data_IF_981905400103
#
_entry.id   IF_981905400103
#
_cell.length_a   1.000
_cell.length_b   1.000
_cell.length_c   1.000
_cell.angle_alpha   90.00
_cell.angle_beta   90.00
_cell.angle_gamma   90.00
#
_symmetry.space_group_name_H-M   'P 1'
#
loop_
_entity.id
_entity.type
_entity.pdbx_description
1 polymer ?
#
# COMPACT_ATOMS: atom_id res chain seq x y z
N UNK A 1 23.44 -19.91 18.19
CA UNK A 1 23.23 -18.53 17.45
C UNK A 1 22.06 -18.01 18.67
N UNK A 2 22.34 -16.49 18.67
CA UNK A 2 21.19 -15.85 19.15
C UNK A 2 19.47 -16.00 18.35
N UNK A 3 18.48 -16.82 19.08
CA UNK A 3 17.47 -16.98 17.61
C UNK A 3 16.42 -15.75 18.44
N UNK A 4 17.14 -14.78 18.42
CA UNK A 4 16.31 -13.32 18.82
C UNK A 4 16.74 -12.43 17.79
N UNK A 5 16.00 -11.35 17.42
CA UNK A 5 16.39 -10.43 16.55
C UNK A 5 15.85 -9.22 16.87
N UNK A 6 16.56 -7.82 17.21
CA UNK A 6 15.70 -6.72 17.64
C UNK A 6 15.75 -5.62 16.52
N UNK A 7 14.22 -5.40 15.90
CA UNK A 7 14.12 -4.45 14.43
C UNK A 7 13.49 -3.40 15.80
N UNK A 8 14.84 -1.99 15.47
CA UNK A 8 14.80 -0.89 15.81
C UNK A 8 14.67 0.04 14.30
N UNK A 9 13.92 0.88 14.48
CA UNK A 9 13.07 1.78 13.07
C UNK A 9 12.36 2.81 14.13
N UNK A 10 12.19 4.17 12.94
CA UNK A 10 11.90 4.90 13.23
C UNK A 10 10.77 5.36 12.29
N UNK A 11 9.56 5.59 12.77
CA UNK A 11 7.92 5.46 11.70
C UNK A 11 8.22 6.85 11.66
N UNK A 12 7.24 7.31 10.88
CA UNK A 12 7.23 8.85 9.73
C UNK A 12 5.70 9.21 9.52
N UNK A 13 5.17 9.74 9.69
CA UNK A 13 4.06 10.67 9.56
C UNK A 13 3.56 10.59 7.69
N UNK A 14 2.40 10.41 7.10
CA UNK A 14 2.61 10.09 5.68
C UNK A 14 3.30 8.67 5.40
N UNK A 15 3.79 8.24 5.56
CA UNK A 15 4.38 7.00 5.24
C UNK A 15 3.80 5.87 5.80
N UNK A 16 3.74 5.82 7.47
CA UNK A 16 3.53 4.87 7.88
C UNK A 16 2.85 4.45 8.83
N UNK A 17 0.95 5.58 8.63
CA UNK A 17 0.21 5.78 9.54
C UNK A 17 -0.64 4.72 10.17
N UNK A 18 -0.99 3.57 9.46
CA UNK A 18 -1.41 2.62 9.75
C UNK A 18 -0.57 2.24 10.67
N UNK A 19 0.86 2.00 10.85
CA UNK A 19 1.04 1.35 12.30
C UNK A 19 1.64 2.23 13.27
N UNK A 20 1.41 3.39 12.70
CA UNK A 20 1.54 4.55 14.00
C UNK A 20 0.34 4.07 14.74
N UNK A 21 -0.96 4.67 14.05
CA UNK A 21 -2.62 4.28 14.62
C UNK A 21 -2.76 3.41 15.51
N UNK A 22 -1.68 1.81 15.05
CA UNK A 22 -2.09 0.86 15.71
C UNK A 22 -1.20 1.02 17.02
N UNK A 23 0.00 1.51 16.73
CA UNK A 23 0.72 1.70 18.41
C UNK A 23 0.40 2.84 19.24
N UNK A 24 -0.51 3.89 19.20
CA UNK A 24 -1.71 4.48 19.60
C UNK A 24 -2.83 3.82 20.21
N UNK A 25 -3.67 2.85 19.22
CA UNK A 25 -4.64 2.20 19.84
C UNK A 25 -4.45 0.94 20.73
N UNK A 26 -2.99 0.49 20.76
CA UNK A 26 -3.18 -0.51 21.37
C UNK A 26 -1.91 -0.13 22.02
N UNK A 27 -2.20 -0.83 23.70
CA UNK A 27 -1.22 -0.77 24.65
C UNK A 27 0.56 -1.34 24.33
N UNK A 28 1.52 -0.96 24.70
CA UNK A 28 2.53 -1.35 24.09
C UNK A 28 3.34 -2.35 24.41
N UNK A 29 2.95 -3.29 25.46
CA UNK A 29 3.05 -4.39 25.67
C UNK A 29 2.20 -5.22 24.37
N UNK A 30 1.44 -5.09 24.64
CA UNK A 30 0.55 -5.76 23.85
C UNK A 30 0.43 -6.30 22.07
N UNK A 31 0.67 -4.13 22.04
CA UNK A 31 0.72 -4.12 20.44
C UNK A 31 1.95 -4.84 19.80
N UNK A 32 3.03 -5.06 19.98
CA UNK A 32 4.06 -6.20 19.67
C UNK A 32 3.83 -7.09 19.38
N UNK A 33 2.93 -7.84 20.13
CA UNK A 33 2.65 -9.39 20.00
C UNK A 33 1.70 -9.59 19.21
N UNK A 34 0.69 -8.85 18.69
CA UNK A 34 -0.51 -8.88 17.75
C UNK A 34 0.12 -8.45 16.74
N UNK A 35 1.47 -7.54 16.52
CA UNK A 35 1.39 -6.98 15.64
C UNK A 35 2.55 -8.37 14.53
N UNK A 36 3.37 -8.92 15.61
CA UNK A 36 3.94 -10.01 15.12
C UNK A 36 3.18 -11.43 14.71
N UNK A 37 2.06 -11.74 15.49
CA UNK A 37 1.27 -12.98 14.95
C UNK A 37 0.27 -12.28 14.01
N UNK A 38 0.25 -10.96 13.65
CA UNK A 38 -0.39 -10.47 12.16
C UNK A 38 0.75 -10.53 10.85
N UNK A 39 1.84 -10.60 11.53
CA UNK A 39 2.91 -10.94 10.15
C UNK A 39 3.11 -12.48 9.92
N UNK A 40 3.07 -13.43 11.16
CA UNK A 40 2.80 -14.40 10.97
C UNK A 40 1.60 -14.82 10.10
N UNK A 41 0.48 -14.51 10.02
CA UNK A 41 -0.72 -15.41 9.97
C UNK A 41 -0.47 -14.84 8.16
N UNK A 42 -0.46 -13.66 8.03
CA UNK A 42 -0.65 -13.31 6.85
C UNK A 42 0.75 -13.31 5.90
N UNK A 43 2.29 -14.03 6.16
CA UNK A 43 3.15 -14.35 5.06
C UNK A 43 2.81 -15.13 4.23
N UNK A 44 2.27 -16.09 4.76
CA UNK A 44 1.52 -17.25 3.06
C UNK A 44 0.76 -16.94 2.49
N UNK A 45 0.04 -15.56 2.59
CA UNK A 45 -1.42 -15.53 1.71
C UNK A 45 -0.83 -14.37 0.85
N UNK A 46 0.29 -13.50 1.85
CA UNK A 46 0.11 -11.99 0.93
C UNK A 46 2.15 -12.20 1.01
N UNK A 47 2.29 -12.00 0.14
CA UNK A 47 3.71 -12.86 -0.18
C UNK A 47 4.58 -10.99 0.17
N UNK A 48 5.36 -10.53 0.35
CA UNK A 48 6.35 -9.08 -0.12
C UNK A 48 6.70 -9.03 -1.26
N UNK A 49 6.22 -7.56 -1.38
CA UNK A 49 6.44 -7.13 -2.92
C UNK A 49 7.35 -6.41 -3.23
N UNK A 50 8.34 -5.81 -3.75
CA UNK A 50 9.30 -5.39 -4.85
C UNK A 50 9.21 -3.77 -4.08
N UNK A 51 7.81 -3.04 -3.79
CA UNK A 51 7.73 -1.72 -3.38
C UNK A 51 8.45 -1.48 -1.84
N UNK A 52 8.37 -2.96 -1.33
CA UNK A 52 8.70 -2.54 0.26
C UNK A 52 10.35 -2.16 0.28
N UNK A 53 10.95 -2.61 -0.60
CA UNK A 53 12.39 -2.43 -1.26
C UNK A 53 12.67 -0.37 -1.14
N UNK A 54 11.44 0.19 -1.56
CA UNK A 54 11.45 1.56 -1.65
C UNK A 54 11.85 2.24 -0.58
N UNK A 55 12.54 3.37 -0.34
CA UNK A 55 12.82 4.35 0.51
C UNK A 55 11.89 5.37 0.74
N UNK A 56 11.03 5.57 1.28
CA UNK A 56 10.23 6.46 1.11
C UNK A 56 10.63 8.09 1.96
N UNK A 57 11.17 8.78 0.92
CA UNK A 57 11.64 10.51 1.87
C UNK A 57 10.62 10.69 2.84
N UNK A 58 10.77 11.15 3.58
CA UNK A 58 10.10 11.78 4.51
C UNK A 58 9.57 13.21 4.54
N UNK A 59 8.58 14.04 4.55
CA UNK A 59 8.51 15.07 4.43
C UNK A 59 9.26 15.61 5.43
N UNK A 60 9.69 17.00 5.29
CA UNK A 60 10.78 17.96 6.07
C UNK A 60 9.61 18.23 6.85
N UNK A 61 10.07 18.13 8.34
CA UNK A 61 9.53 18.70 9.71
C UNK A 61 8.57 17.25 9.80
N UNK A 62 8.18 16.16 9.17
CA UNK A 62 7.64 15.19 9.60
C UNK A 62 7.40 14.74 10.76
N UNK A 63 6.38 14.42 11.86
CA UNK A 63 6.99 13.37 13.04
C UNK A 63 6.91 12.08 12.87
N UNK A 64 8.34 11.72 14.02
CA UNK A 64 8.53 10.38 14.02
C UNK A 64 8.15 9.77 15.08
N UNK A 65 8.18 8.66 15.26
CA UNK A 65 8.47 7.32 16.29
C UNK A 65 9.08 6.56 16.15
N UNK A 66 9.85 6.82 17.30
CA UNK A 66 10.99 5.14 17.19
C UNK A 66 10.07 4.33 17.71
N UNK A 67 10.28 3.12 17.44
CA UNK A 67 10.33 1.67 18.12
C UNK A 67 10.88 0.75 18.04
N UNK A 68 10.38 -0.23 18.70
CA UNK A 68 11.80 -1.49 18.68
C UNK A 68 11.10 -2.78 19.08
N UNK A 69 10.96 -3.75 18.24
CA UNK A 69 10.30 -5.13 17.43
C UNK A 69 11.47 -6.02 18.81
N UNK A 70 11.11 -7.29 19.20
CA UNK A 70 12.08 -8.24 19.33
C UNK A 70 10.95 -9.40 18.96
N UNK A 71 11.81 -9.92 17.85
CA UNK A 71 11.22 -10.90 17.06
C UNK A 71 11.91 -12.12 17.76
N UNK A 72 10.88 -13.33 17.83
CA UNK A 72 11.93 -14.61 18.54
C UNK A 72 11.51 -15.74 17.80
N UNK A 73 12.51 -16.50 16.85
CA UNK A 73 12.13 -17.91 16.09
C UNK A 73 11.32 -18.52 16.47
N UNK A 74 10.99 -18.43 18.06
CA UNK A 74 10.37 -20.03 18.37
C UNK A 74 8.92 -19.23 17.85
N UNK A 75 8.67 -17.71 18.27
CA UNK A 75 7.01 -17.32 18.24
C UNK A 75 6.61 -16.96 17.05
N UNK A 76 7.87 -16.94 15.87
CA UNK A 76 7.43 -15.95 14.54
C UNK A 76 8.35 -16.66 13.62
N UNK A 77 8.42 -18.14 13.21
CA UNK A 77 9.74 -18.83 12.80
C UNK A 77 10.02 -18.07 11.15
N UNK A 78 8.27 -18.26 10.51
CA UNK A 78 8.50 -17.67 8.98
C UNK A 78 8.59 -16.27 9.34
N UNK A 79 8.06 -14.87 10.30
CA UNK A 79 8.63 -13.93 9.65
C UNK A 79 10.16 -13.77 10.48
N UNK A 80 10.77 -14.22 11.15
CA UNK A 80 12.35 -14.47 11.40
C UNK A 80 12.79 -15.16 10.62
N UNK A 81 13.01 -15.77 10.08
CA UNK A 81 13.24 -16.38 8.49
C UNK A 81 13.32 -15.41 7.57
N UNK A 82 12.12 -15.18 7.02
CA UNK A 82 11.84 -13.71 6.13
C UNK A 82 13.35 -12.76 6.66
N UNK A 83 12.91 -12.19 7.72
CA UNK A 83 13.39 -10.90 8.12
C UNK A 83 15.36 -11.23 7.79
N UNK A 84 15.78 -12.69 7.80
CA UNK A 84 17.37 -13.12 8.01
C UNK A 84 17.83 -13.34 6.50
N UNK A 85 16.87 -13.69 5.66
CA UNK A 85 16.87 -13.76 4.09
C UNK A 85 17.01 -12.38 3.60
N UNK A 86 16.89 -10.87 4.44
CA UNK A 86 16.74 -10.17 3.14
C UNK A 86 17.67 -9.63 3.69
N UNK A 87 18.47 -8.42 2.25
CA UNK A 87 20.30 -8.27 2.75
C UNK A 87 19.80 -7.16 3.94
N UNK A 88 20.93 -7.43 4.55
CA UNK A 88 21.36 -6.41 5.40
C UNK A 88 20.88 -4.66 5.80
N UNK A 89 21.32 -3.95 4.24
CA UNK A 89 20.91 -2.44 4.56
C UNK A 89 19.32 -2.36 4.03
N UNK A 90 18.54 -3.70 3.95
CA UNK A 90 17.36 -3.31 3.71
C UNK A 90 16.28 -4.36 4.72
N UNK A 91 16.56 -4.63 5.24
CA UNK A 91 15.95 -5.50 6.46
C UNK A 91 15.18 -5.02 7.40
N UNK A 92 15.30 -3.49 7.97
CA UNK A 92 14.22 -2.75 8.58
C UNK A 92 13.44 -2.08 7.88
N UNK A 93 13.68 -1.58 6.64
CA UNK A 93 12.71 -0.90 5.56
C UNK A 93 11.78 -1.79 5.44
N UNK A 94 12.32 -2.82 4.85
CA UNK A 94 11.29 -4.08 4.42
C UNK A 94 10.57 -4.11 5.44
N UNK A 95 10.87 -4.89 6.68
CA UNK A 95 9.91 -5.47 7.58
C UNK A 95 9.14 -4.45 8.16
N UNK A 96 9.28 -2.97 8.08
CA UNK A 96 8.40 -1.69 8.88
C UNK A 96 7.44 -1.64 7.39
N UNK A 97 8.17 -1.56 6.26
CA UNK A 97 7.27 -1.22 5.04
C UNK A 97 5.88 -2.69 5.17
N UNK A 98 6.49 -3.79 5.29
CA UNK A 98 5.42 -5.31 5.41
C UNK A 98 4.61 -4.93 6.73
N UNK A 99 5.25 -4.87 7.68
CA UNK A 99 4.52 -4.50 8.91
C UNK A 99 2.91 -3.37 8.73
N UNK A 100 3.74 -2.36 8.14
CA UNK A 100 2.30 -1.22 8.03
C UNK A 100 1.45 -1.31 7.02
N UNK A 101 1.85 -2.57 5.65
CA UNK A 101 1.29 -2.60 5.29
C UNK A 101 -0.01 -4.15 5.45
N UNK A 102 0.19 -4.98 6.19
CA UNK A 102 -0.63 -5.87 6.82
C UNK A 102 -1.47 -5.13 8.23
N UNK A 103 -1.02 -4.04 8.49
CA UNK A 103 -2.08 -3.43 9.29
C UNK A 103 -3.02 -2.89 8.81
N UNK A 104 -2.65 -2.01 7.43
CA UNK A 104 -3.10 -1.38 6.43
C UNK A 104 -4.94 -2.20 5.83
N UNK A 105 -4.39 -3.85 5.92
CA UNK A 105 -5.52 -4.66 5.34
C UNK A 105 -6.12 -4.67 6.45
N UNK A 106 -5.64 -5.32 7.93
CA UNK A 106 -6.78 -5.21 8.73
C UNK A 106 -7.62 -4.04 9.45
N UNK A 107 -6.97 -2.77 9.28
CA UNK A 107 -7.73 -1.79 9.76
C UNK A 107 -9.25 -1.68 8.66
N UNK A 108 -8.82 -2.12 7.45
CA UNK A 108 -10.32 -2.53 6.84
C UNK A 108 -11.35 -3.59 7.13
N UNK A 109 -10.74 -4.07 8.16
CA UNK A 109 -11.36 -5.10 8.99
C UNK A 109 -10.85 -6.07 10.30
N UNK A 110 -11.55 -5.16 11.23
CA UNK A 110 -11.24 -5.33 12.44
C UNK A 110 -11.64 -7.21 12.70
N UNK A 111 -12.58 -7.54 12.28
CA UNK A 111 -12.65 -9.27 12.10
C UNK A 111 -11.75 -10.12 11.89
N UNK A 112 -10.90 -9.71 11.05
CA UNK A 112 -9.59 -10.18 10.15
C UNK A 112 -8.61 -10.07 11.62
N UNK A 113 -8.10 -9.05 11.85
CA UNK A 113 -7.43 -8.46 13.31
C UNK A 113 -8.14 -9.72 14.16
N UNK A 114 -9.17 -9.74 14.88
CA UNK A 114 -9.41 -10.93 16.16
C UNK A 114 -9.54 -12.34 15.52
N UNK A 115 -9.84 -12.38 14.11
CA UNK A 115 -9.43 -13.96 14.06
C UNK A 115 -8.12 -14.77 14.00
N UNK A 116 -7.00 -13.55 13.70
CA UNK A 116 -5.71 -13.26 13.71
C UNK A 116 -5.28 -13.92 15.20
N UNK A 117 -5.62 -13.31 16.07
CA UNK A 117 -5.51 -12.93 17.67
C UNK A 117 -5.79 -14.29 18.09
N UNK A 118 -6.71 -14.51 17.95
CA UNK A 118 -7.67 -15.86 18.51
C UNK A 118 -7.29 -17.55 17.84
N UNK A 119 -6.70 -17.76 16.58
CA UNK A 119 -7.07 -18.56 15.74
C UNK A 119 -5.63 -18.56 15.32
N UNK A 120 -4.73 -17.79 14.77
CA UNK A 120 -3.46 -17.67 14.78
C UNK A 120 -3.02 -17.80 13.30
N UNK A 121 -4.35 -18.62 12.07
CA UNK A 121 -4.15 -18.36 11.15
C UNK A 121 -5.16 -17.99 10.64
N UNK A 122 -4.92 -17.70 8.89
CA UNK A 122 -5.87 -16.87 8.54
C UNK A 122 -6.82 -18.09 7.45
N UNK A 123 -6.83 -18.82 7.69
CA UNK A 123 -7.37 -20.22 6.78
C UNK A 123 -9.13 -20.08 6.59
N UNK A 124 -9.70 -19.72 7.21
CA UNK A 124 -11.51 -19.52 7.65
C UNK A 124 -11.81 -17.90 7.09
N UNK A 125 -11.31 -17.28 6.54
CA UNK A 125 -12.00 -15.90 5.90
C UNK A 125 -12.57 -16.07 4.58
N UNK A 126 -13.89 -15.55 5.10
CA UNK A 126 -14.50 -15.86 3.79
C UNK A 126 -15.10 -14.76 2.80
N UNK A 127 -14.21 -13.38 3.01
CA UNK A 127 -14.18 -12.19 2.41
C UNK A 127 -12.78 -11.73 1.70
N UNK A 128 -11.75 -12.88 1.39
CA UNK A 128 -10.46 -11.91 1.09
C UNK A 128 -10.68 -11.87 -0.96
N UNK A 129 -11.43 -13.00 -1.52
CA UNK A 129 -11.24 -12.50 -2.42
C UNK A 129 -12.90 -11.41 -3.61
N UNK A 130 -13.55 -10.21 -2.79
CA UNK A 130 -14.11 -9.51 -3.24
C UNK A 130 -12.91 -8.23 -3.28
N UNK A 131 -11.87 -8.13 -2.64
CA UNK A 131 -10.93 -7.09 -2.78
C UNK A 131 -10.16 -7.10 -3.89
N UNK A 132 -9.75 -8.47 -4.28
CA UNK A 132 -8.82 -8.60 -5.77
C UNK A 132 -10.46 -8.16 -6.66
N UNK A 133 -11.77 -8.55 -6.78
CA UNK A 133 -12.31 -8.56 -7.77
C UNK A 133 -12.85 -7.19 -8.03
N UNK A 134 -12.70 -5.75 -6.99
CA UNK A 134 -12.89 -4.62 -7.29
C UNK A 134 -11.66 -4.21 -7.70
N UNK A 135 -10.26 -4.78 -7.66
CA UNK A 135 -8.91 -3.52 -8.28
C UNK A 135 -8.95 -4.31 -9.83
N UNK A 136 -9.81 -5.77 -9.87
CA UNK A 136 -9.86 -5.92 -11.90
C UNK A 136 -10.75 -5.33 -12.62
N UNK A 137 -11.62 -5.11 -11.76
CA UNK A 137 -13.10 -4.03 -12.22
C UNK A 137 -12.99 -2.77 -12.32
N UNK A 138 -11.56 -2.57 -11.68
CA UNK A 138 -11.63 -0.76 -12.19
C UNK A 138 -10.17 -0.49 -13.39
N UNK A 139 -9.54 -1.49 -13.63
CA UNK A 139 -8.62 -1.50 -14.65
C UNK A 139 -9.41 -1.92 -15.91
N UNK A 140 -10.79 -2.31 -15.77
CA UNK A 140 -10.82 -2.82 -17.34
C UNK A 140 -12.65 -2.42 -17.63
N UNK A 141 -12.93 -0.83 -17.75
CA UNK A 141 -13.31 -0.24 -18.36
C UNK A 141 -12.60 0.84 -18.42
N UNK A 142 -12.71 1.50 -20.55
CA UNK A 142 -13.41 1.22 -21.40
C UNK A 142 -12.39 1.56 -22.50
N UNK A 143 -13.09 1.50 -24.00
CA UNK A 143 -14.24 1.45 -24.68
C UNK A 143 -14.20 0.52 -25.27
N UNK A 144 -15.58 0.09 -25.71
CA UNK A 144 -16.15 -0.51 -27.22
C UNK A 144 -16.82 -0.11 -27.99
N UNK A 145 -15.94 0.98 -28.70
CA UNK A 145 -16.12 1.59 -30.52
C UNK A 145 -17.05 -0.36 -31.17
N UNK A 146 -18.82 0.44 -31.50
CA UNK A 146 -19.17 0.09 -32.69
C UNK A 146 -20.25 0.89 -33.80
N UNK A 147 -20.24 1.00 -35.04
CA UNK A 147 -20.79 1.98 -35.81
C UNK A 147 -22.06 0.40 -36.69
N UNK A 148 -22.87 1.47 -36.90
CA UNK A 148 -23.91 1.19 -37.86
C UNK A 148 -25.35 1.94 -37.68
N UNK A 149 -25.76 2.73 -39.08
CA UNK A 149 -26.55 3.62 -39.49
C UNK A 149 -27.64 3.36 -39.66
N UNK A 150 -28.89 4.23 -39.90
CA UNK A 150 -29.45 4.16 -40.92
C UNK A 150 -30.54 5.82 -40.89
N UNK A 151 -30.42 6.40 -41.98
CA UNK A 151 -31.08 7.81 -42.41
C UNK A 151 -32.87 7.57 -42.31
N UNK A 152 -33.08 9.04 -41.65
CA UNK A 152 -34.10 9.59 -42.33
C UNK A 152 -34.55 11.24 -41.92
N UNK A 153 -33.87 12.01 -42.66
CA UNK A 153 -34.73 13.80 -43.07
C UNK A 153 -36.18 13.62 -43.59
N UNK A 154 -36.58 14.71 -43.07
CA UNK A 154 -36.23 16.01 -43.18
C UNK A 154 -37.04 17.21 -42.74
N UNK A 155 -36.86 18.56 -42.25
CA UNK A 155 -36.86 19.62 -42.37
C UNK A 155 -37.57 20.87 -41.76
N UNK A 156 -36.99 22.00 -41.60
CA UNK A 156 -37.40 23.23 -40.86
C UNK A 156 -37.40 23.34 -39.87
N UNK A 157 -36.20 24.76 -39.04
CA UNK A 157 -36.49 25.99 -39.06
C UNK A 157 -35.49 26.44 -38.07
N UNK A 158 -34.97 27.26 -39.01
CA UNK A 158 -33.93 28.30 -38.39
C UNK A 158 -33.57 29.14 -36.71
N UNK A 159 -32.10 29.04 -36.48
CA UNK A 159 -31.65 30.67 -36.08
C UNK A 159 -30.16 30.33 -35.60
N UNK A 160 -29.47 30.97 -36.29
CA UNK A 160 -28.07 31.83 -36.06
C UNK A 160 -27.34 32.29 -34.90
N UNK A 161 -26.30 31.88 -34.37
CA UNK A 161 -25.50 31.99 -33.39
C UNK A 161 -23.55 32.06 -33.65
N UNK A 162 -23.36 32.35 -34.47
CA UNK A 162 -21.94 32.69 -34.32
C UNK A 162 -20.84 32.25 -32.45
N UNK A 163 -19.95 31.35 -32.45
CA UNK A 163 -18.54 32.26 -32.00
C UNK A 163 -17.74 31.11 -31.90
N UNK A 164 -16.36 31.52 -32.61
CA UNK A 164 -14.66 30.75 -32.65
C UNK A 164 -14.60 30.15 -31.37
N UNK A 165 -13.94 28.81 -32.11
CA UNK A 165 -13.23 27.50 -31.26
C UNK A 165 -11.86 28.44 -31.31
N UNK A 166 -11.20 28.12 -29.68
CA UNK A 166 -9.98 28.23 -29.65
C UNK A 166 -9.46 26.92 -29.45
N UNK A 167 -8.36 26.85 -29.63
CA UNK A 167 -8.13 25.83 -29.61
C UNK A 167 -6.66 25.68 -27.83
N UNK A 168 -6.65 25.01 -27.27
CA UNK A 168 -5.58 24.95 -26.50
C UNK A 168 -4.89 24.92 -26.56
N UNK A 169 -3.55 25.58 -26.09
CA UNK A 169 -1.71 25.30 -26.16
C UNK A 169 -0.96 24.15 -26.20
N UNK A 170 0.38 23.62 -27.18
CA UNK A 170 0.98 22.95 -26.66
C UNK A 170 1.21 22.67 -25.59
N UNK A 171 1.92 21.51 -25.03
CA UNK A 171 2.74 20.99 -23.65
C UNK A 171 3.93 21.35 -24.16
N UNK A 172 4.83 22.25 -23.22
CA UNK A 172 6.22 22.48 -23.04
C UNK A 172 7.11 21.62 -22.46
N UNK A 173 8.09 21.12 -23.27
CA UNK A 173 8.80 19.66 -22.45
C UNK A 173 9.88 20.03 -21.87
N UNK A 174 10.15 19.34 -20.45
CA UNK A 174 10.52 19.91 -19.17
C UNK A 174 12.62 19.71 -19.48
N UNK A 175 13.10 19.44 -20.47
CA UNK A 175 13.97 18.74 -20.78
C UNK A 175 15.41 19.52 -20.96
N UNK A 176 14.87 21.10 -21.52
CA UNK A 176 15.42 21.95 -21.85
C UNK A 176 15.79 23.28 -20.95
N UNK A 177 16.95 22.58 -19.96
CA UNK A 177 17.56 23.80 -19.14
C UNK A 177 18.60 23.31 -18.39
N UNK A 178 19.50 22.93 -18.83
CA UNK A 178 21.04 22.02 -18.38
C UNK A 178 21.84 23.41 -18.62
N UNK A 179 22.31 24.05 -17.32
CA UNK A 179 22.82 25.30 -17.23
C UNK A 179 24.38 24.72 -16.55
N UNK A 180 24.86 24.47 -17.11
CA UNK A 180 26.72 24.36 -16.76
C UNK A 180 27.37 25.78 -16.24
N UNK A 181 27.65 26.23 -15.83
CA UNK A 181 27.95 27.26 -14.83
C UNK A 181 29.78 26.86 -14.61
N UNK A 182 30.67 27.61 -15.47
CA UNK A 182 32.22 27.55 -15.24
C UNK A 182 33.02 28.25 -14.10
#
# INVERSE_FOLDING_TARGET
>A
MKDVVQIKAELFEGQHDALIAFYETYPRLFVNKLLLRLCEAFMPTYKPNLSFFRPHPAAPGAKSRKIAIRVDKDLCPMFWQFYKELPYGSRVLVAINLMNHYVQMVEGDRQMLEQVYWKGTLDDLPAVASVQAAQIEAESGEPATDGGGRDLEPDNTKAMGSESVVAPPPPVDPLSTVQVGL
#
